data_IF_152204193581
#
_entry.id   IF_152204193581
#
_cell.length_a   1.000
_cell.length_b   1.000
_cell.length_c   1.000
_cell.angle_alpha   90.00
_cell.angle_beta   90.00
_cell.angle_gamma   90.00
#
_symmetry.space_group_name_H-M   'P 1'
#
loop_
_entity.id
_entity.type
_entity.pdbx_description
1 polymer ?
#
# COMPACT_ATOMS: atom_id res chain seq x y z
N UNK A 1 -28.50 9.15 40.32
CA UNK A 1 -27.82 7.79 40.99
C UNK A 1 -28.38 6.47 39.38
N UNK A 2 -27.49 6.63 38.63
CA UNK A 2 -27.06 5.00 38.06
C UNK A 2 -26.24 5.48 36.71
N UNK A 3 -24.62 5.50 37.33
CA UNK A 3 -24.10 5.20 36.25
C UNK A 3 -23.54 3.50 36.74
N UNK A 4 -23.92 2.67 36.38
CA UNK A 4 -23.53 1.42 37.16
C UNK A 4 -23.66 0.38 35.39
N UNK A 5 -22.68 0.36 34.97
CA UNK A 5 -22.09 -0.47 33.32
C UNK A 5 -21.41 0.35 32.22
N UNK A 6 -21.13 1.10 32.48
CA UNK A 6 -20.08 2.00 31.82
C UNK A 6 -18.87 1.42 31.75
N UNK A 7 -18.60 0.29 31.09
CA UNK A 7 -17.88 -0.40 30.55
C UNK A 7 -17.39 0.27 29.74
N UNK A 8 -15.61 0.85 30.10
CA UNK A 8 -14.90 0.96 29.03
C UNK A 8 -14.69 -0.09 28.03
N UNK A 9 -14.95 0.20 26.95
CA UNK A 9 -14.90 -0.79 25.79
C UNK A 9 -13.46 -0.53 25.73
N UNK A 10 -12.46 -1.89 26.07
CA UNK A 10 -11.63 -1.83 25.75
C UNK A 10 -10.83 -1.95 24.56
N UNK A 11 -10.61 -1.14 23.59
CA UNK A 11 -10.07 -0.92 21.91
C UNK A 11 -8.50 -1.84 21.69
N UNK A 12 -8.37 -1.69 23.09
CA UNK A 12 -6.60 -1.96 22.35
C UNK A 12 -6.89 -3.83 21.87
N UNK A 13 -7.47 -4.02 22.50
CA UNK A 13 -7.54 -5.89 21.98
C UNK A 13 -7.93 -5.91 20.19
N UNK A 14 -8.34 -4.21 19.87
CA UNK A 14 -8.76 -4.33 18.40
C UNK A 14 -7.09 -4.30 17.76
N UNK A 15 -6.11 -4.00 18.34
CA UNK A 15 -4.48 -4.51 17.79
C UNK A 15 -4.10 -5.96 16.87
N UNK A 16 -5.17 -7.21 17.74
CA UNK A 16 -5.04 -8.13 17.23
C UNK A 16 -5.94 -8.61 16.09
N UNK A 17 -5.36 -9.01 15.51
CA UNK A 17 -6.12 -9.19 14.00
C UNK A 17 -6.94 -10.39 14.40
N UNK A 18 -6.87 -11.26 15.20
CA UNK A 18 -7.82 -12.24 15.04
C UNK A 18 -9.50 -11.57 15.66
N UNK A 19 -9.03 -10.66 16.47
CA UNK A 19 -10.26 -9.77 17.26
C UNK A 19 -10.66 -8.91 16.15
N UNK A 20 -9.52 -7.99 15.59
CA UNK A 20 -10.01 -7.06 14.47
C UNK A 20 -10.85 -7.39 13.28
N UNK A 21 -10.71 -8.79 13.15
CA UNK A 21 -11.86 -9.39 11.68
C UNK A 21 -13.20 -9.75 11.96
N UNK A 22 -13.33 -10.61 13.14
CA UNK A 22 -14.81 -10.57 13.13
C UNK A 22 -15.32 -8.96 13.80
N UNK A 23 -14.59 -8.38 14.52
CA UNK A 23 -15.33 -7.19 14.64
C UNK A 23 -15.48 -6.16 13.42
N UNK A 24 -14.36 -6.28 12.21
CA UNK A 24 -14.61 -5.56 11.23
C UNK A 24 -15.56 -5.92 10.29
N UNK A 25 -15.76 -7.58 10.16
CA UNK A 25 -16.85 -8.28 9.69
C UNK A 25 -18.12 -7.78 10.05
N UNK A 26 -18.50 -7.93 11.31
CA UNK A 26 -19.73 -7.35 12.49
C UNK A 26 -20.15 -5.83 11.42
N UNK A 27 -19.83 -4.88 12.02
CA UNK A 27 -19.70 -3.80 11.55
C UNK A 27 -19.29 -3.53 9.48
N UNK A 28 -19.19 -4.46 8.71
CA UNK A 28 -19.52 -4.54 7.63
C UNK A 28 -21.00 -4.80 7.49
N UNK A 29 -21.52 -5.95 8.04
CA UNK A 29 -22.43 -6.26 8.35
C UNK A 29 -23.85 -4.87 8.78
N UNK A 30 -23.66 -4.45 9.49
CA UNK A 30 -24.22 -3.51 10.05
C UNK A 30 -24.37 -2.19 8.70
N UNK A 31 -23.36 -1.71 8.36
CA UNK A 31 -23.28 -0.93 7.28
C UNK A 31 -24.19 -0.90 6.29
N UNK A 32 -23.67 -2.51 5.98
CA UNK A 32 -24.67 -3.17 4.66
C UNK A 32 -25.89 -3.26 4.85
N UNK A 33 -26.73 -3.25 6.55
CA UNK A 33 -28.21 -3.57 6.75
C UNK A 33 -28.52 -2.11 6.92
N UNK A 34 -27.70 -1.05 7.07
CA UNK A 34 -28.15 -0.04 7.13
C UNK A 34 -28.37 1.10 5.67
N UNK A 35 -27.48 0.37 4.79
CA UNK A 35 -27.53 0.90 2.98
C UNK A 35 -29.11 0.68 2.57
N UNK A 36 -29.30 -0.60 3.28
CA UNK A 36 -30.70 -1.06 2.63
C UNK A 36 -31.78 -1.25 3.20
N UNK A 37 -31.54 -0.73 4.63
CA UNK A 37 -32.45 0.02 5.26
C UNK A 37 -33.05 1.46 4.47
N UNK A 38 -31.61 2.41 4.43
CA UNK A 38 -32.16 3.47 3.30
C UNK A 38 -32.55 3.50 2.36
N UNK A 39 -32.02 2.64 1.32
CA UNK A 39 -32.69 2.58 0.57
C UNK A 39 -34.60 2.12 0.56
N UNK A 40 -34.74 1.61 1.47
CA UNK A 40 -36.81 1.35 1.98
C UNK A 40 -36.96 2.48 2.11
N UNK A 41 -36.73 3.28 3.44
CA UNK A 41 -36.80 4.17 3.29
C UNK A 41 -37.08 5.53 2.00
N UNK A 42 -35.94 5.47 1.73
CA UNK A 42 -35.97 6.07 0.26
C UNK A 42 -37.11 6.20 -0.93
N UNK A 43 -37.20 4.68 -0.96
CA UNK A 43 -38.44 4.10 -1.58
C UNK A 43 -39.98 4.62 -1.47
N UNK A 44 -40.38 4.75 0.22
CA UNK A 44 -41.06 5.14 0.67
C UNK A 44 -41.42 6.71 0.72
N UNK A 45 -39.91 7.17 0.88
CA UNK A 45 -40.40 8.65 0.57
C UNK A 45 -40.18 9.55 -0.92
N UNK A 46 -40.02 8.33 -1.85
CA UNK A 46 -40.64 8.75 -3.23
C UNK A 46 -41.82 8.61 -3.90
N UNK A 47 -42.35 7.64 -2.75
CA UNK A 47 -43.90 7.64 -3.27
C UNK A 47 -44.37 8.49 -2.64
N UNK A 48 -44.08 8.42 -1.44
CA UNK A 48 -45.23 9.93 -0.18
C UNK A 48 -44.65 10.97 -1.34
N UNK A 49 -43.42 11.52 -1.21
CA UNK A 49 -43.41 12.97 -1.36
C UNK A 49 -43.85 13.65 -3.06
N UNK A 50 -43.70 12.35 -3.72
CA UNK A 50 -43.82 12.72 -5.04
C UNK A 50 -45.37 12.29 -5.57
N UNK A 51 -46.32 11.61 -4.79
CA UNK A 51 -47.36 11.97 -4.82
C UNK A 51 -48.21 13.33 -4.18
N UNK A 52 -47.57 14.27 -3.35
CA UNK A 52 -48.08 15.24 -2.72
C UNK A 52 -48.23 16.24 -3.88
N UNK A 53 -49.15 16.61 -4.51
CA UNK A 53 -49.33 17.64 -5.08
C UNK A 53 -50.47 18.57 -4.94
N UNK A 54 -50.34 19.92 -5.04
CA UNK A 54 -50.75 20.96 -4.36
C UNK A 54 -52.04 21.69 -5.54
N UNK A 55 -52.70 21.65 -5.62
CA UNK A 55 -53.64 22.68 -6.10
C UNK A 55 -52.96 24.02 -6.83
N UNK A 56 -52.62 23.45 -8.55
CA UNK A 56 -51.50 24.82 -8.98
C UNK A 56 -50.32 23.98 -9.39
N UNK A 57 -49.89 23.19 -8.87
CA UNK A 57 -48.65 22.30 -9.25
C UNK A 57 -48.82 21.97 -10.40
N UNK A 58 -47.52 22.01 -10.86
CA UNK A 58 -46.90 22.03 -12.45
C UNK A 58 -46.28 20.49 -12.62
N UNK A 59 -46.42 19.76 -13.22
CA UNK A 59 -45.85 18.34 -13.47
C UNK A 59 -44.99 17.62 -12.87
N UNK A 60 -44.13 18.89 -12.82
CA UNK A 60 -42.08 19.01 -11.70
C UNK A 60 -42.13 19.35 -10.72
N UNK A 61 -43.58 19.98 -10.13
CA UNK A 61 -43.05 20.91 -9.23
C UNK A 61 -43.04 19.52 -7.52
N UNK A 62 -43.70 18.29 -7.31
CA UNK A 62 -43.74 17.66 -6.22
C UNK A 62 -42.31 16.96 -6.54
N UNK A 63 -42.00 16.43 -7.58
CA UNK A 63 -40.70 15.51 -7.44
C UNK A 63 -39.73 16.66 -7.34
N UNK A 64 -39.84 17.52 -7.67
CA UNK A 64 -38.39 19.00 -7.49
C UNK A 64 -38.38 19.19 -5.37
N UNK A 65 -39.81 19.61 -5.14
CA UNK A 65 -39.56 19.15 -3.94
C UNK A 65 -39.06 18.20 -3.29
N UNK A 66 -39.49 17.17 -3.26
CA UNK A 66 -39.06 15.43 -2.96
C UNK A 66 -37.42 15.30 -2.99
N UNK A 67 -36.51 16.14 -4.48
CA UNK A 67 -34.87 15.76 -4.57
C UNK A 67 -34.68 16.30 -3.20
N UNK A 68 -35.09 17.40 -2.75
CA UNK A 68 -34.17 18.08 -1.59
C UNK A 68 -33.94 17.30 -0.43
N UNK A 69 -35.19 16.33 -0.17
CA UNK A 69 -35.20 15.35 0.98
C UNK A 69 -34.39 14.60 1.31
N UNK A 70 -34.60 13.59 -0.63
CA UNK A 70 -34.50 12.92 -1.47
C UNK A 70 -32.84 12.41 -1.29
N UNK A 71 -31.86 13.76 -1.46
CA UNK A 71 -30.27 13.99 -1.11
C UNK A 71 -29.88 13.33 -0.26
N UNK A 72 -30.56 13.47 1.00
CA UNK A 72 -29.90 13.39 2.04
C UNK A 72 -30.12 11.76 2.19
N UNK A 73 -31.09 10.65 1.36
CA UNK A 73 -30.86 9.53 1.68
C UNK A 73 -30.10 8.81 1.08
N UNK A 74 -30.03 9.47 0.16
CA UNK A 74 -29.17 9.20 -1.23
C UNK A 74 -27.51 9.22 -0.52
N UNK A 75 -27.25 10.26 0.13
CA UNK A 75 -25.69 10.67 0.74
C UNK A 75 -25.60 9.74 1.51
N UNK A 76 -26.95 9.03 2.28
CA UNK A 76 -26.77 8.18 3.72
C UNK A 76 -26.28 6.62 3.31
N UNK A 77 -26.98 6.47 2.10
CA UNK A 77 -26.82 5.06 1.63
C UNK A 77 -25.10 5.38 0.63
N UNK A 78 -24.91 6.64 0.48
CA UNK A 78 -23.83 6.29 -0.33
C UNK A 78 -22.43 5.92 1.24
N UNK A 79 -22.59 7.22 2.41
CA UNK A 79 -21.61 6.84 3.02
C UNK A 79 -21.43 5.54 4.04
N UNK A 80 -23.19 4.72 4.12
CA UNK A 80 -22.52 3.54 4.75
C UNK A 80 -22.32 2.57 4.09
N UNK A 81 -22.42 2.69 2.48
CA UNK A 81 -21.36 1.60 1.39
C UNK A 81 -19.97 2.30 1.18
N UNK A 82 -19.49 3.14 2.02
CA UNK A 82 -18.01 3.54 2.02
C UNK A 82 -17.88 3.28 3.39
N UNK A 83 -18.86 3.42 4.49
CA UNK A 83 -18.30 2.76 6.00
C UNK A 83 -18.03 0.91 5.88
N UNK A 84 -18.76 0.47 5.29
CA UNK A 84 -18.66 -0.64 4.58
C UNK A 84 -17.54 -1.20 3.90
N UNK A 85 -17.07 -1.02 2.88
CA UNK A 85 -15.48 -0.54 2.41
C UNK A 85 -14.44 -0.50 2.83
N UNK A 86 -14.77 1.07 4.15
CA UNK A 86 -13.40 1.21 5.11
C UNK A 86 -13.10 0.48 5.94
N UNK A 87 -14.14 -0.37 6.18
CA UNK A 87 -13.68 -1.40 7.52
C UNK A 87 -12.85 -2.64 6.57
N UNK A 88 -13.68 -3.26 5.51
CA UNK A 88 -12.67 -4.16 4.66
C UNK A 88 -11.16 -3.64 4.69
N UNK A 89 -10.48 -2.12 3.79
CA UNK A 89 -9.57 -1.66 3.93
C UNK A 89 -8.81 -1.82 5.35
N UNK A 90 -9.72 -1.75 6.39
CA UNK A 90 -9.03 -1.25 7.57
C UNK A 90 -8.09 -3.22 7.74
N UNK A 91 -9.27 -4.21 7.84
CA UNK A 91 -8.75 -5.44 7.89
C UNK A 91 -7.70 -5.86 7.23
N UNK A 92 -7.87 -5.41 5.70
CA UNK A 92 -6.71 -5.61 4.73
C UNK A 92 -5.45 -4.76 5.62
N UNK A 93 -5.45 -3.58 5.58
CA UNK A 93 -4.11 -2.84 5.78
C UNK A 93 -3.70 -3.29 7.28
N UNK A 94 -4.37 -3.85 8.35
CA UNK A 94 -3.94 -4.72 9.40
C UNK A 94 -2.93 -5.97 9.09
N UNK A 95 -3.39 -6.74 8.68
CA UNK A 95 -2.85 -7.54 7.92
C UNK A 95 -1.51 -7.79 7.12
N UNK A 96 -1.48 -6.96 6.52
CA UNK A 96 -0.30 -5.97 5.63
C UNK A 96 0.56 -5.85 6.33
N UNK A 97 0.38 -4.98 7.39
CA UNK A 97 1.00 -4.51 8.15
C UNK A 97 1.69 -5.70 8.89
N UNK A 98 1.12 -6.20 9.85
CA UNK A 98 1.54 -8.14 10.56
C UNK A 98 2.40 -8.66 9.54
N UNK A 99 2.14 -9.40 8.52
CA UNK A 99 3.03 -9.79 7.50
C UNK A 99 4.00 -8.97 7.52
N UNK A 100 3.96 -7.71 6.86
CA UNK A 100 5.31 -7.10 6.67
C UNK A 100 6.32 -6.86 7.72
N UNK A 101 5.95 -7.04 9.16
CA UNK A 101 6.32 -7.26 10.19
C UNK A 101 7.83 -8.96 10.60
N UNK A 102 6.06 -9.37 10.09
CA UNK A 102 6.84 -10.78 10.29
C UNK A 102 8.08 -11.87 9.27
N UNK A 103 7.89 -10.85 8.55
CA UNK A 103 9.11 -10.97 7.17
C UNK A 103 10.39 -10.31 7.75
N UNK A 104 10.24 -8.90 8.77
CA UNK A 104 11.19 -8.49 8.75
C UNK A 104 12.55 -9.16 8.88
N UNK A 105 12.67 -9.99 9.90
CA UNK A 105 13.37 -10.94 10.40
C UNK A 105 14.19 -11.75 9.10
N UNK A 106 13.56 -12.43 8.47
CA UNK A 106 14.32 -13.07 7.77
C UNK A 106 14.62 -12.01 6.03
N UNK A 107 13.77 -10.97 5.71
CA UNK A 107 14.40 -9.85 5.13
C UNK A 107 16.24 -9.35 5.68
N UNK A 108 16.24 -9.40 6.87
CA UNK A 108 17.66 -8.72 7.62
C UNK A 108 18.84 -9.68 7.60
N UNK A 109 18.56 -10.92 7.73
CA UNK A 109 19.08 -12.39 7.11
C UNK A 109 19.74 -12.24 5.93
N UNK A 110 18.65 -12.37 5.21
CA UNK A 110 18.81 -12.51 3.80
C UNK A 110 19.85 -10.99 3.22
N UNK A 111 20.16 -10.04 3.53
CA UNK A 111 20.24 -8.52 3.45
C UNK A 111 22.05 -8.64 3.98
N UNK A 112 22.17 -9.58 4.96
CA UNK A 112 23.16 -9.91 5.51
C UNK A 112 23.97 -10.49 4.98
N UNK A 113 23.76 -11.74 4.14
CA UNK A 113 24.23 -12.97 3.41
C UNK A 113 24.57 -12.12 2.48
N UNK A 114 23.52 -11.43 1.83
CA UNK A 114 23.98 -10.36 0.11
C UNK A 114 25.11 -10.04 0.81
N UNK A 115 25.23 -9.27 1.84
CA UNK A 115 26.33 -8.37 2.08
C UNK A 115 27.71 -9.44 2.60
N UNK A 116 27.49 -10.33 2.77
CA UNK A 116 28.36 -11.30 3.08
C UNK A 116 29.48 -11.73 1.93
N UNK A 117 28.27 -12.27 1.02
CA UNK A 117 28.71 -12.62 -0.31
C UNK A 117 29.59 -11.40 -1.25
N UNK A 118 28.96 -10.15 -1.04
CA UNK A 118 29.58 -9.24 -1.81
C UNK A 118 30.66 -8.72 -1.33
N UNK A 119 31.24 -8.73 0.26
CA UNK A 119 32.56 -8.83 0.51
C UNK A 119 33.63 -9.85 0.30
N UNK A 120 32.99 -10.93 0.26
CA UNK A 120 33.93 -12.28 -0.24
C UNK A 120 34.18 -12.01 -1.91
N UNK A 121 33.14 -11.45 -2.63
CA UNK A 121 33.66 -11.54 -4.11
C UNK A 121 34.60 -10.16 -4.45
N UNK A 122 34.37 -9.04 -3.69
CA UNK A 122 35.55 -7.79 -3.54
C UNK A 122 36.72 -8.31 -3.25
N UNK A 123 37.15 -9.48 -1.86
CA UNK A 123 37.74 -9.85 -1.02
C UNK A 123 38.63 -10.90 -2.88
N UNK A 124 37.71 -11.49 -3.11
CA UNK A 124 38.13 -12.52 -4.42
C UNK A 124 39.01 -11.55 -5.63
N UNK A 125 38.26 -10.33 -5.60
CA UNK A 125 38.55 -9.73 -6.86
C UNK A 125 40.14 -8.89 -6.24
N UNK A 126 40.20 -8.93 -4.89
CA UNK A 126 41.70 -8.13 -4.73
C UNK A 126 42.71 -8.97 -4.25
N UNK A 127 42.51 -10.21 -3.81
CA UNK A 127 43.40 -11.25 -4.18
C UNK A 127 44.03 -11.80 -5.67
N UNK A 128 42.54 -11.77 -6.69
CA UNK A 128 43.44 -12.06 -7.87
C UNK A 128 44.11 -10.95 -8.05
N UNK A 129 44.10 -9.72 -8.17
CA UNK A 129 44.57 -8.59 -8.40
C UNK A 129 46.23 -8.84 -7.75
N UNK A 130 46.43 -8.82 -6.53
CA UNK A 130 47.43 -9.11 -6.00
C UNK A 130 48.33 -9.97 -6.21
N UNK A 131 47.68 -10.94 -6.71
CA UNK A 131 48.34 -12.30 -7.48
C UNK A 131 48.65 -12.14 -8.87
N UNK A 132 47.83 -11.51 -9.18
CA UNK A 132 48.37 -10.93 -10.70
C UNK A 132 49.94 -9.80 -10.42
N UNK A 133 49.66 -8.66 -9.37
CA UNK A 133 50.76 -7.82 -9.55
C UNK A 133 52.01 -8.57 -8.92
N UNK A 134 51.73 -9.69 -7.90
CA UNK A 134 53.01 -10.49 -7.56
C UNK A 134 53.59 -11.04 -8.35
N UNK A 135 52.80 -11.95 -9.40
CA UNK A 135 53.51 -12.41 -10.56
C UNK A 135 54.53 -11.69 -11.27
N UNK A 136 54.22 -10.65 -11.78
CA UNK A 136 54.40 -9.60 -12.36
C UNK A 136 55.85 -8.91 -11.70
N UNK A 137 56.37 -8.96 -10.40
CA UNK A 137 57.27 -9.01 -9.54
C UNK A 137 58.68 -10.19 -8.94
N UNK A 138 58.41 -11.42 -9.71
CA UNK A 138 59.18 -11.98 -9.66
C UNK A 138 60.09 -11.91 -10.41
N UNK A 139 61.47 -11.38 -9.86
CA UNK A 139 62.64 -11.18 -10.35
C UNK A 139 63.27 -12.45 -11.44
N UNK A 140 63.25 -13.11 -12.86
CA UNK A 140 63.24 -13.79 -13.47
C UNK A 140 63.85 -12.95 -14.54
N UNK A 141 65.72 -13.77 -14.57
CA UNK A 141 66.39 -12.69 -15.90
C UNK A 141 65.67 -11.93 -17.19
N UNK A 142 66.67 -10.88 -17.67
CA UNK A 142 67.02 -10.72 -18.48
C UNK A 142 65.94 -10.61 -20.10
N UNK A 143 65.77 -9.64 -20.66
CA UNK A 143 66.32 -9.27 -21.81
C UNK A 143 64.77 -9.12 -22.63
N UNK A 144 64.95 -8.21 -23.84
CA UNK A 144 64.22 -7.80 -25.07
C UNK A 144 62.92 -6.71 -25.16
N UNK A 145 62.93 -5.87 -25.49
CA UNK A 145 62.58 -4.92 -26.18
C UNK A 145 61.07 -5.47 -26.35
N UNK A 146 60.80 -3.75 -26.85
CA UNK A 146 59.84 -2.73 -27.51
C UNK A 146 58.15 -2.71 -27.68
N UNK A 147 58.08 -1.62 -27.54
CA UNK A 147 56.68 -0.15 -28.13
C UNK A 147 55.61 -0.51 -27.40
N UNK A 148 54.92 0.58 -27.36
CA UNK A 148 53.66 1.29 -26.83
C UNK A 148 52.82 0.68 -26.77
N UNK A 149 51.54 -0.03 -25.97
CA UNK A 149 50.35 -0.35 -26.86
C UNK A 149 49.41 0.82 -26.11
N UNK A 150 49.14 1.67 -27.30
CA UNK A 150 47.80 2.24 -26.96
C UNK A 150 46.56 1.27 -26.35
N UNK A 151 46.16 0.65 -25.39
CA UNK A 151 45.31 0.51 -25.19
C UNK A 151 44.03 1.54 -24.99
N UNK A 152 42.88 1.65 -25.48
CA UNK A 152 42.09 2.85 -25.34
C UNK A 152 41.58 2.64 -23.52
N UNK A 153 41.45 3.66 -22.44
CA UNK A 153 40.82 3.59 -21.41
C UNK A 153 39.43 2.75 -21.40
N UNK A 154 39.82 1.84 -19.88
CA UNK A 154 38.16 1.49 -19.95
C UNK A 154 37.28 2.46 -19.84
N UNK A 155 36.46 2.14 -20.76
CA UNK A 155 35.59 3.54 -20.31
C UNK A 155 34.29 2.72 -18.88
N UNK A 156 34.31 3.43 -17.86
CA UNK A 156 33.57 3.16 -16.61
C UNK A 156 32.10 3.26 -16.89
N UNK A 157 31.47 2.69 -16.07
CA UNK A 157 29.87 2.74 -16.37
C UNK A 157 29.49 3.61 -16.63
N UNK A 158 29.35 4.84 -15.82
CA UNK A 158 29.07 6.24 -15.75
C UNK A 158 29.45 6.85 -17.20
N UNK A 159 30.05 6.44 -18.16
CA UNK A 159 30.20 6.61 -19.60
C UNK A 159 29.05 6.76 -20.45
N UNK A 160 28.56 5.21 -20.13
CA UNK A 160 27.13 4.81 -20.79
C UNK A 160 25.79 5.41 -20.43
N UNK A 161 26.03 6.57 -19.67
CA UNK A 161 24.90 6.62 -18.71
C UNK A 161 24.72 8.35 -19.56
N UNK A 162 26.09 9.01 -19.85
CA UNK A 162 26.05 10.18 -19.80
C UNK A 162 25.90 10.19 -22.11
N UNK A 163 26.07 9.40 -22.39
CA UNK A 163 26.01 9.01 -24.12
C UNK A 163 24.56 8.92 -24.74
N UNK A 164 23.70 8.39 -23.64
CA UNK A 164 21.94 7.98 -23.73
C UNK A 164 21.33 9.73 -23.08
N UNK A 165 22.12 10.77 -22.86
CA UNK A 165 21.56 11.94 -22.83
C UNK A 165 21.22 12.74 -23.20
N UNK A 166 22.56 12.61 -24.68
CA UNK A 166 23.17 13.59 -25.48
C UNK A 166 22.62 13.12 -27.24
N UNK A 167 21.39 12.64 -26.82
CA UNK A 167 21.05 12.54 -28.23
C UNK A 167 19.33 12.95 -28.45
#
# INVERSE_FOLDING_TARGET
>A
MTEINRRDVDYTRLLDLDVLTPWSLDRQRVHHGDAAAYEEILALFQSALRSETIDGDGRLSAPLRARKVEKHLKAAIKAARKQEGAMEGLRLAVAAHQAHVQALPQQREAKQLRKAGRRSSVAALTAKSLHKSATAVTPGAEDAAAAPSTAPAAQGITDLFNQRRGA
#
